data_IF_792989784839
#
_entry.id   IF_792989784839
#
_cell.length_a   1.000
_cell.length_b   1.000
_cell.length_c   1.000
_cell.angle_alpha   90.00
_cell.angle_beta   90.00
_cell.angle_gamma   90.00
#
_symmetry.space_group_name_H-M   'P 1'
#
loop_
_entity.id
_entity.type
_entity.pdbx_description
1 polymer ?
#
# COMPACT_ATOMS: atom_id res chain seq x y z
N UNK A 1 -7.92 -0.19 4.98
CA UNK A 1 -8.32 1.68 4.83
C UNK A 1 -7.75 2.35 3.92
N UNK A 2 -6.37 1.62 3.06
CA UNK A 2 -6.10 2.42 1.77
C UNK A 2 -7.16 2.35 0.60
N UNK A 3 -8.31 1.31 0.76
CA UNK A 3 -9.18 1.29 -0.60
C UNK A 3 -10.20 2.28 -0.04
N UNK A 4 -10.60 2.29 1.16
CA UNK A 4 -11.67 3.10 1.38
C UNK A 4 -11.66 4.71 1.08
N UNK A 5 -10.22 4.97 1.54
CA UNK A 5 -9.91 6.28 0.77
C UNK A 5 -9.60 6.38 -0.33
N UNK A 6 -9.05 5.65 -0.85
CA UNK A 6 -9.31 5.73 -2.35
C UNK A 6 -10.85 5.92 -3.12
N UNK A 7 -11.70 4.69 -2.66
CA UNK A 7 -12.68 5.08 -3.23
C UNK A 7 -13.84 6.27 -2.65
N UNK A 8 -13.58 7.06 -1.77
CA UNK A 8 -14.32 8.25 -1.16
C UNK A 8 -13.93 9.72 -2.19
N UNK A 9 -12.26 9.18 -2.47
CA UNK A 9 -11.72 10.35 -3.50
C UNK A 9 -11.91 11.70 -2.99
N UNK A 10 -11.66 11.86 -1.68
CA UNK A 10 -11.91 13.25 -1.21
C UNK A 10 -11.08 14.70 -1.36
N UNK A 11 -9.91 14.63 -2.54
CA UNK A 11 -9.18 15.48 -3.31
C UNK A 11 -9.51 15.52 -4.32
N UNK A 12 -9.01 15.83 -5.45
CA UNK A 12 -8.86 16.62 -6.26
C UNK A 12 -8.13 15.15 -7.74
N UNK A 13 -6.98 15.25 -6.73
CA UNK A 13 -5.60 14.95 -7.24
C UNK A 13 -4.75 14.57 -6.09
N UNK A 14 -3.95 13.43 -6.41
CA UNK A 14 -3.17 12.52 -5.43
C UNK A 14 -3.70 11.62 -4.56
N UNK A 15 -4.74 11.32 -4.55
CA UNK A 15 -5.44 10.46 -3.84
C UNK A 15 -4.95 9.13 -3.09
N UNK A 16 -3.77 8.24 -4.71
CA UNK A 16 -3.10 7.31 -4.08
C UNK A 16 -1.89 8.07 -3.18
N UNK A 17 -1.21 9.06 -3.41
CA UNK A 17 -0.22 9.36 -2.68
C UNK A 17 -0.95 9.39 -1.40
N UNK A 18 -1.77 10.38 -0.66
CA UNK A 18 -2.66 10.48 0.27
C UNK A 18 -2.76 9.03 1.31
N UNK A 19 -3.51 8.38 0.34
CA UNK A 19 -3.72 6.90 0.81
C UNK A 19 -2.65 5.93 1.25
N UNK A 20 -1.37 6.04 0.62
CA UNK A 20 -0.45 5.36 1.48
C UNK A 20 0.48 5.99 2.12
N UNK A 21 0.85 7.31 2.31
CA UNK A 21 1.14 7.98 3.52
C UNK A 21 0.04 7.82 4.29
N UNK A 22 -1.20 7.75 4.41
CA UNK A 22 -1.84 6.97 5.58
C UNK A 22 -1.74 5.98 6.26
N UNK A 23 -1.57 4.96 5.19
CA UNK A 23 -1.05 3.48 4.97
C UNK A 23 0.08 3.26 6.30
N UNK A 24 1.24 4.18 6.24
CA UNK A 24 2.68 4.45 6.41
C UNK A 24 2.42 4.98 7.94
N UNK A 25 1.80 6.05 7.84
CA UNK A 25 1.01 6.69 9.29
C UNK A 25 0.82 5.70 10.49
N UNK A 26 -0.02 4.96 9.96
CA UNK A 26 -0.96 3.83 10.92
C UNK A 26 0.32 2.67 10.74
N UNK A 27 0.74 2.07 10.14
CA UNK A 27 2.31 1.39 10.41
C UNK A 27 3.05 2.04 11.70
N UNK A 28 3.28 3.41 11.54
CA UNK A 28 4.27 3.90 12.76
C UNK A 28 3.38 3.81 13.59
N UNK A 29 2.18 4.26 14.06
CA UNK A 29 1.07 3.93 14.89
C UNK A 29 0.90 2.97 15.72
N UNK A 30 1.30 1.65 15.12
CA UNK A 30 0.98 0.49 15.31
C UNK A 30 2.65 0.00 15.51
N UNK A 31 3.59 1.06 15.37
CA UNK A 31 5.45 0.62 16.08
C UNK A 31 5.34 -0.55 14.93
N UNK A 32 4.83 -0.35 13.88
CA UNK A 32 5.28 -1.41 12.12
C UNK A 32 6.25 -0.16 11.39
N UNK A 33 7.46 -1.22 10.83
CA UNK A 33 7.94 -0.13 9.39
C UNK A 33 7.26 0.48 8.49
N UNK A 34 7.55 1.28 8.30
CA UNK A 34 7.02 2.34 7.04
C UNK A 34 7.55 1.71 5.60
N UNK A 35 6.14 1.27 4.89
CA UNK A 35 6.20 0.66 3.62
C UNK A 35 6.31 1.49 2.59
N UNK A 36 6.90 1.71 2.08
CA UNK A 36 6.85 2.11 0.63
C UNK A 36 6.44 0.57 -0.96
N UNK A 37 5.52 0.96 -1.05
CA UNK A 37 5.03 0.64 -2.18
C UNK A 37 5.62 1.06 -3.59
N UNK A 38 6.60 0.39 -3.48
CA UNK A 38 7.09 0.29 -5.18
C UNK A 38 6.58 0.63 -6.49
N UNK A 39 6.11 1.76 -6.65
CA UNK A 39 5.29 2.20 -8.05
C UNK A 39 6.00 2.88 -9.32
N UNK A 40 7.25 2.62 -8.89
CA UNK A 40 8.12 3.50 -10.05
C UNK A 40 8.49 2.84 -11.32
N UNK A 41 8.21 0.98 -11.00
CA UNK A 41 8.40 0.37 -11.85
C UNK A 41 7.40 -0.05 -12.95
N UNK A 42 7.12 -0.13 -14.10
CA UNK A 42 6.07 -0.41 -14.96
C UNK A 42 5.27 -1.39 -14.78
N UNK A 43 5.77 -2.46 -14.26
CA UNK A 43 5.01 -4.30 -14.22
C UNK A 43 4.57 -3.84 -12.43
N UNK A 44 5.22 -3.17 -11.47
CA UNK A 44 4.66 -3.26 -10.50
C UNK A 44 3.50 -2.29 -10.14
N UNK A 45 3.75 -1.12 -10.55
CA UNK A 45 2.65 0.03 -11.01
C UNK A 45 1.31 -1.09 -11.27
N UNK A 46 1.54 -1.84 -12.61
CA UNK A 46 0.42 -2.32 -13.20
C UNK A 46 -0.53 -3.39 -12.38
N UNK A 47 0.85 -4.12 -11.55
CA UNK A 47 0.26 -5.49 -10.53
C UNK A 47 -0.11 -4.57 -9.51
N UNK A 48 0.32 -3.38 -8.80
CA UNK A 48 -0.38 -2.75 -7.65
C UNK A 48 -1.93 -2.40 -8.26
N UNK A 49 -2.04 -1.69 -9.27
CA UNK A 49 -3.22 -0.98 -10.01
C UNK A 49 -4.64 -2.05 -10.18
N UNK A 50 -3.79 -3.58 -10.58
CA UNK A 50 -4.81 -4.55 -10.55
C UNK A 50 -5.54 -5.00 -8.82
N UNK A 51 -4.22 -4.84 -8.45
CA UNK A 51 -4.68 -5.81 -7.28
C UNK A 51 -5.21 -4.66 -6.54
N UNK A 52 -5.83 -3.34 -6.44
CA UNK A 52 -6.55 -2.40 -6.16
C UNK A 52 -7.65 -3.04 -6.79
N UNK A 53 -8.33 -2.92 -7.92
CA UNK A 53 -9.14 -3.06 -9.00
C UNK A 53 -9.90 -4.16 -8.35
N UNK A 54 -9.09 -5.57 -8.43
CA UNK A 54 -10.01 -6.83 -7.67
C UNK A 54 -10.44 -6.62 -6.12
N UNK A 55 -9.53 -5.26 -5.38
CA UNK A 55 -10.23 -5.50 -3.60
C UNK A 55 -11.35 -4.41 -3.82
N UNK A 56 -11.81 -3.55 -4.92
CA UNK A 56 -12.74 -2.89 -4.65
C UNK A 56 -13.82 -4.30 -5.42
N UNK A 57 -13.76 -5.27 -5.75
CA UNK A 57 -15.14 -6.03 -6.35
C UNK A 57 -15.05 -7.12 -4.89
N UNK A 58 -14.05 -7.02 -3.62
CA UNK A 58 -14.03 -7.56 -2.67
C UNK A 58 -12.83 -8.58 -2.63
N UNK A 59 -12.20 -8.86 -3.53
CA UNK A 59 -10.75 -9.61 -3.75
C UNK A 59 -9.57 -8.67 -2.99
N UNK A 60 -9.76 -9.15 -1.53
CA UNK A 60 -8.51 -8.45 -1.13
C UNK A 60 -7.12 -9.38 -1.25
N UNK A 61 -6.68 -10.65 -1.94
CA UNK A 61 -5.52 -11.31 -1.30
C UNK A 61 -4.31 -10.75 -2.20
N UNK A 62 -4.86 -10.12 -3.49
CA UNK A 62 -3.61 -10.03 -4.49
C UNK A 62 -2.71 -8.62 -3.46
N UNK A 63 -3.92 -7.76 -2.92
CA UNK A 63 -3.47 -6.60 -1.80
C UNK A 63 -2.50 -6.73 -0.89
N UNK A 64 -3.45 -7.40 -0.33
CA UNK A 64 -2.58 -8.33 1.19
C UNK A 64 -1.36 -8.95 0.61
N UNK A 65 -1.04 -9.63 -0.27
CA UNK A 65 -0.07 -10.63 -0.52
C UNK A 65 0.79 -9.08 -0.78
N UNK A 66 1.01 -7.82 -1.31
CA UNK A 66 1.84 -6.89 -1.86
C UNK A 66 2.32 -5.86 -0.33
N UNK A 67 1.00 -5.94 0.50
CA UNK A 67 1.69 -5.46 1.22
C UNK A 67 2.11 -5.76 2.52
N UNK A 68 2.10 -6.91 2.96
CA UNK A 68 2.77 -8.03 3.99
C UNK A 68 4.17 -8.53 3.21
N UNK A 69 4.26 -8.50 1.50
CA UNK A 69 5.62 -8.90 0.93
C UNK A 69 6.43 -7.65 1.37
N UNK A 70 6.02 -6.49 0.90
CA UNK A 70 6.64 -5.50 1.15
C UNK A 70 6.67 -4.79 3.04
N UNK A 71 5.95 -5.12 4.15
CA UNK A 71 6.34 -4.77 5.69
C UNK A 71 7.16 -5.90 5.74
N UNK A 72 7.47 -6.95 5.18
CA UNK A 72 8.52 -8.42 5.35
C UNK A 72 9.83 -7.81 5.16
N UNK A 73 10.04 -7.08 3.89
CA UNK A 73 11.21 -6.68 3.48
C UNK A 73 11.94 -5.52 4.02
N UNK A 74 10.70 -4.90 4.78
CA UNK A 74 11.20 -3.47 5.30
C UNK A 74 11.79 -3.91 7.00
N UNK A 75 10.85 -4.85 7.52
CA UNK A 75 11.18 -5.22 8.52
C UNK A 75 12.46 -5.94 8.55
N UNK A 76 12.73 -6.90 7.85
CA UNK A 76 14.00 -7.58 7.27
C UNK A 76 15.07 -6.53 7.52
N UNK A 77 15.38 -5.56 6.94
CA UNK A 77 15.70 -4.46 6.36
C UNK A 77 16.28 -3.49 7.73
N UNK A 78 15.26 -3.45 8.38
CA UNK A 78 15.44 -2.54 9.81
C UNK A 78 16.13 -3.80 10.68
N UNK A 79 16.41 -5.11 10.56
CA UNK A 79 17.01 -6.61 11.56
C UNK A 79 18.67 -6.25 11.07
N UNK A 80 18.74 -6.31 9.37
CA UNK A 80 20.35 -6.65 9.15
C UNK A 80 20.82 -5.15 9.02
N UNK A 81 20.23 -4.14 9.68
CA UNK A 81 20.88 -2.86 9.77
C UNK A 81 21.64 -2.84 11.51
#
# INVERSE_FOLDING_TARGET
MLLRFIFIHPFIDYNGRSARMFTSYILMRLNLPIIEINTEKSKDRKDYIRALQKADEGDYQDLENIISKTLNESMLNIINK
#
